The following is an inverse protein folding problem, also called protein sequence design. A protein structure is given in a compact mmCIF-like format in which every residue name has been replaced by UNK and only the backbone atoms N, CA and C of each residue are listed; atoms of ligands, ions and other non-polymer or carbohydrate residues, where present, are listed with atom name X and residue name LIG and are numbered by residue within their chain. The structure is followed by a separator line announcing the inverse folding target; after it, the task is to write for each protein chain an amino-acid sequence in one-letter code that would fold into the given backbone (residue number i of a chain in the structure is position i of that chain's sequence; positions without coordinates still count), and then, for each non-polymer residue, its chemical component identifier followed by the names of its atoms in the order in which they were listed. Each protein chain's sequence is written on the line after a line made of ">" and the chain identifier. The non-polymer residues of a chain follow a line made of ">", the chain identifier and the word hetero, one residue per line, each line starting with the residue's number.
data_IF_687823598698
#
_entry.id   IF_687823598698
#
_cell.length_a   1.000
_cell.length_b   1.000
_cell.length_c   1.000
_cell.angle_alpha   90.00
_cell.angle_beta   90.00
_cell.angle_gamma   90.00
#
_symmetry.space_group_name_H-M   'P 1'
#
loop_
_entity.id
_entity.type
_entity.pdbx_description
1 polymer ?
#
# COMPACT_ATOMS: atom_id res chain seq x y z
N UNK A 1 -35.52 -45.15 38.07
CA UNK A 1 -36.47 -43.92 39.23
C UNK A 1 -34.81 -43.69 39.61
N UNK A 2 -34.95 -42.52 40.02
CA UNK A 2 -34.30 -41.42 40.80
C UNK A 2 -32.89 -41.35 41.08
N UNK A 3 -32.51 -40.02 40.53
CA UNK A 3 -31.65 -38.99 41.52
C UNK A 3 -32.77 -38.74 42.80
N UNK A 4 -31.26 -38.28 43.91
CA UNK A 4 -30.63 -36.54 43.53
C UNK A 4 -29.38 -36.89 44.20
N UNK A 5 -28.51 -35.97 44.75
CA UNK A 5 -28.35 -34.65 44.28
C UNK A 5 -27.16 -33.59 45.21
N UNK A 6 -26.57 -33.00 44.40
CA UNK A 6 -26.47 -31.43 44.75
C UNK A 6 -25.64 -31.22 46.41
N UNK A 7 -24.45 -30.51 46.40
CA UNK A 7 -23.95 -29.51 47.00
C UNK A 7 -23.13 -28.82 45.80
N UNK A 8 -22.82 -27.40 45.74
CA UNK A 8 -21.72 -26.76 45.32
C UNK A 8 -21.21 -25.71 46.40
N UNK A 9 -21.12 -24.08 45.98
CA UNK A 9 -19.16 -24.13 46.17
C UNK A 9 -18.81 -23.33 47.17
N UNK A 10 -17.06 -23.20 46.60
CA UNK A 10 -16.06 -22.69 47.35
C UNK A 10 -15.86 -21.53 46.88
N UNK A 11 -16.40 -20.07 47.19
CA UNK A 11 -15.33 -18.82 46.92
C UNK A 11 -14.69 -18.57 47.54
N UNK A 12 -13.01 -18.24 46.41
CA UNK A 12 -12.08 -17.60 47.28
C UNK A 12 -12.39 -16.40 47.01
N UNK A 13 -12.24 -15.44 47.73
CA UNK A 13 -12.20 -13.74 47.89
C UNK A 13 -10.32 -13.06 48.62
N UNK A 14 -9.77 -12.45 47.41
CA UNK A 14 -8.57 -12.18 47.80
C UNK A 14 -8.64 -10.50 48.16
N UNK A 15 -8.85 -9.69 49.14
CA UNK A 15 -8.45 -8.42 49.25
C UNK A 15 -7.53 -8.22 49.31
N UNK A 16 -7.03 -6.63 48.72
CA UNK A 16 -5.90 -5.87 48.51
C UNK A 16 -6.52 -4.68 49.21
N UNK A 17 -5.51 -4.66 50.52
CA UNK A 17 -5.74 -3.63 51.08
C UNK A 17 -4.96 -2.07 50.40
N UNK A 18 -5.60 -0.90 50.16
CA UNK A 18 -4.80 -0.22 50.39
C UNK A 18 -5.05 1.05 51.18
N UNK A 19 -3.58 1.35 51.91
CA UNK A 19 -3.21 2.18 53.02
C UNK A 19 -2.72 3.69 52.54
N UNK A 20 -3.25 4.69 52.48
CA UNK A 20 -2.92 6.12 52.51
C UNK A 20 -2.23 6.49 53.72
N UNK A 21 -0.62 6.59 53.82
CA UNK A 21 -0.39 7.92 55.17
C UNK A 21 0.59 8.46 54.95
N UNK A 22 0.16 10.42 55.02
CA UNK A 22 0.90 11.37 54.82
C UNK A 22 1.92 11.17 55.85
N UNK A 23 3.09 11.59 55.33
CA UNK A 23 3.57 12.68 56.22
C UNK A 23 5.40 13.16 55.35
N UNK A 24 5.28 14.45 55.77
CA UNK A 24 6.43 15.60 54.80
C UNK A 24 7.34 15.82 55.69
N UNK A 25 9.12 15.47 55.27
CA UNK A 25 10.18 16.16 55.59
C UNK A 25 11.25 16.46 54.70
N UNK A 26 11.96 17.99 55.09
CA UNK A 26 13.06 18.07 54.63
C UNK A 26 13.92 17.69 54.04
N UNK A 27 15.12 17.82 52.99
CA UNK A 27 16.35 17.98 52.90
C UNK A 27 17.66 17.31 52.22
N UNK A 28 18.37 18.11 51.49
CA UNK A 28 19.94 17.63 51.33
C UNK A 28 20.04 17.02 50.02
N UNK A 29 20.62 17.58 48.79
CA UNK A 29 21.18 17.51 47.64
C UNK A 29 22.42 16.53 47.96
N UNK A 30 22.56 15.65 47.22
CA UNK A 30 23.74 14.95 46.63
C UNK A 30 24.29 14.57 44.99
N UNK A 31 25.43 14.91 45.05
CA UNK A 31 26.30 15.04 43.31
C UNK A 31 26.56 13.49 43.28
N UNK A 32 26.71 13.16 42.17
CA UNK A 32 28.11 12.74 41.36
C UNK A 32 28.19 11.49 40.24
N UNK A 33 28.83 11.22 38.97
CA UNK A 33 29.89 12.79 38.59
C UNK A 33 29.46 12.22 36.72
N UNK A 34 30.40 12.69 36.26
CA UNK A 34 31.41 12.78 35.13
C UNK A 34 31.81 14.53 34.39
N UNK A 35 33.00 14.08 35.05
CA UNK A 35 33.96 15.44 34.32
C UNK A 35 34.30 14.18 33.41
N UNK A 36 35.68 15.19 32.83
CA UNK A 36 36.66 14.81 31.65
C UNK A 36 36.07 14.26 30.36
N UNK A 37 37.36 14.93 29.34
CA UNK A 37 38.33 15.31 29.03
C UNK A 37 37.87 16.20 27.59
N UNK A 38 38.07 17.50 27.48
CA UNK A 38 38.90 18.14 26.63
C UNK A 38 39.20 18.17 25.15
N UNK A 39 39.14 18.22 24.10
CA UNK A 39 40.16 17.96 22.72
C UNK A 39 39.76 18.39 21.56
N UNK A 40 40.39 19.85 20.91
CA UNK A 40 40.92 20.10 20.14
C UNK A 40 40.28 21.06 19.12
N UNK A 41 40.53 22.15 19.18
CA UNK A 41 40.99 23.55 17.18
C UNK A 41 39.82 23.63 16.39
N UNK A 42 39.43 25.41 16.56
CA UNK A 42 38.62 25.90 15.73
C UNK A 42 39.63 26.06 14.34
N UNK A 43 39.12 25.64 13.08
CA UNK A 43 39.45 25.97 11.97
C UNK A 43 38.41 26.93 11.18
N UNK A 44 38.06 28.49 10.87
CA UNK A 44 37.63 29.28 10.96
C UNK A 44 37.34 29.07 9.12
N UNK A 45 35.77 28.43 8.96
CA UNK A 45 35.61 28.98 7.35
C UNK A 45 35.29 29.77 7.35
N UNK A 46 35.89 31.46 6.42
CA UNK A 46 34.50 32.23 5.65
C UNK A 46 33.89 32.09 4.78
N UNK A 47 32.63 32.79 5.12
CA UNK A 47 31.27 32.36 4.35
C UNK A 47 31.23 34.15 3.68
N UNK A 48 30.95 34.44 2.36
CA UNK A 48 30.86 35.77 1.51
C UNK A 48 29.35 36.32 2.41
N UNK A 49 29.60 38.04 1.68
CA UNK A 49 28.45 38.61 2.70
C UNK A 49 27.25 38.44 1.87
N UNK A 50 25.97 38.19 2.73
CA UNK A 50 24.66 38.33 1.62
C UNK A 50 24.55 39.43 1.16
N UNK A 51 23.79 39.78 -0.05
CA UNK A 51 23.00 40.55 -1.19
C UNK A 51 22.07 41.35 0.11
N UNK A 52 21.83 42.16 0.35
CA UNK A 52 20.81 43.20 1.45
C UNK A 52 19.20 42.92 0.21
N UNK A 53 18.53 41.95 0.94
CA UNK A 53 17.12 42.25 0.82
C UNK A 53 16.50 42.96 1.83
N UNK A 54 15.82 43.94 1.01
CA UNK A 54 14.99 44.80 1.96
C UNK A 54 13.71 44.54 2.55
N UNK A 55 13.76 44.96 3.97
CA UNK A 55 12.69 44.12 4.64
C UNK A 55 11.02 44.15 4.64
N UNK A 56 10.53 43.45 4.72
CA UNK A 56 9.34 43.42 5.19
C UNK A 56 8.45 44.04 6.53
N UNK A 57 7.26 44.58 6.48
CA UNK A 57 6.42 45.35 7.97
C UNK A 57 6.44 44.04 8.74
N UNK A 58 5.89 44.24 10.04
CA UNK A 58 6.11 43.40 11.21
C UNK A 58 5.02 43.03 11.56
N UNK A 59 4.26 41.71 12.33
CA UNK A 59 3.37 41.47 12.96
C UNK A 59 3.17 39.64 12.97
N UNK A 60 3.15 39.19 14.27
CA UNK A 60 2.12 38.17 14.14
C UNK A 60 2.59 36.63 13.67
N UNK A 61 3.25 35.73 14.37
CA UNK A 61 4.10 34.48 14.09
C UNK A 61 3.50 32.79 14.12
N UNK A 62 3.98 32.05 13.37
CA UNK A 62 3.21 30.68 13.67
C UNK A 62 4.58 29.98 13.61
N UNK A 63 4.50 29.14 14.52
CA UNK A 63 5.66 27.88 14.94
C UNK A 63 5.52 26.75 13.64
N UNK A 64 6.05 27.19 12.19
CA UNK A 64 6.13 26.14 11.55
C UNK A 64 7.36 26.48 10.47
N UNK A 65 8.03 24.72 11.02
CA UNK A 65 9.62 24.78 10.08
C UNK A 65 9.48 24.44 8.86
N UNK A 66 9.72 25.94 8.01
CA UNK A 66 9.93 25.64 6.83
C UNK A 66 10.82 24.86 5.99
N UNK A 67 10.51 23.57 5.52
CA UNK A 67 11.73 22.93 4.48
C UNK A 67 11.25 23.56 3.31
N UNK A 68 13.00 23.82 2.62
CA UNK A 68 12.53 24.26 1.25
C UNK A 68 11.63 23.29 0.05
N UNK A 69 10.84 23.26 -0.19
CA UNK A 69 9.87 22.41 -1.17
C UNK A 69 10.44 22.61 -2.65
N UNK A 70 11.75 22.55 -2.93
CA UNK A 70 12.14 22.06 -4.46
C UNK A 70 11.28 21.45 -5.15
N UNK A 71 10.06 21.66 -5.40
CA UNK A 71 8.89 20.84 -6.52
C UNK A 71 10.09 21.24 -8.12
N UNK A 72 10.67 19.74 -8.39
CA UNK A 72 10.76 19.32 -9.42
C UNK A 72 9.77 18.69 -10.45
N UNK A 73 9.20 19.34 -10.33
CA UNK A 73 7.99 19.14 -11.25
C UNK A 73 8.43 19.75 -13.07
N UNK A 74 9.07 18.83 -13.39
CA UNK A 74 8.96 18.84 -15.34
C UNK A 74 9.19 17.21 -15.57
N UNK A 75 7.85 16.49 -14.90
CA UNK A 75 7.32 15.42 -15.98
C UNK A 75 6.72 16.00 -16.96
N UNK A 76 6.78 16.28 -18.24
CA UNK A 76 6.43 16.79 -18.99
C UNK A 76 5.36 15.89 -19.75
N UNK A 77 4.18 15.95 -19.68
CA UNK A 77 2.67 15.54 -19.98
C UNK A 77 2.76 15.72 -21.31
N UNK A 78 3.72 15.27 -22.14
CA UNK A 78 3.64 15.73 -23.65
C UNK A 78 4.09 14.23 -24.69
N UNK A 79 3.62 13.18 -24.37
CA UNK A 79 3.84 12.09 -25.32
C UNK A 79 2.57 10.93 -25.00
N UNK A 80 1.42 11.20 -24.59
CA UNK A 80 0.55 10.12 -24.41
C UNK A 80 -0.31 9.78 -26.00
N UNK A 81 -0.22 10.69 -26.90
CA UNK A 81 -0.81 10.39 -27.89
C UNK A 81 0.07 9.99 -29.45
N UNK A 82 1.17 9.74 -29.24
CA UNK A 82 1.95 8.79 -30.90
C UNK A 82 2.60 7.44 -30.51
N UNK A 83 1.25 6.65 -29.99
CA UNK A 83 2.08 5.16 -30.32
C UNK A 83 1.17 3.99 -31.07
N UNK A 84 1.12 4.72 -32.09
CA UNK A 84 -0.59 3.84 -32.54
C UNK A 84 -0.59 2.40 -32.79
N UNK A 85 0.91 1.78 -32.69
CA UNK A 85 1.05 0.32 -32.43
C UNK A 85 0.28 -0.03 -31.76
N UNK A 86 0.33 0.20 -30.64
CA UNK A 86 -0.64 -0.64 -29.22
C UNK A 86 -2.33 -0.77 -29.45
N UNK A 87 -2.75 -0.50 -30.69
CA UNK A 87 -4.09 -0.21 -31.07
C UNK A 87 -4.46 -1.55 -31.86
N UNK A 88 -3.37 -2.54 -32.58
CA UNK A 88 -3.87 -3.26 -33.23
C UNK A 88 -4.19 -4.26 -32.17
N UNK A 89 -5.39 -4.73 -32.06
CA UNK A 89 -6.26 -5.29 -31.48
C UNK A 89 -7.20 -6.32 -33.03
N UNK A 90 -6.89 -7.55 -32.78
CA UNK A 90 -7.48 -8.40 -33.32
C UNK A 90 -9.56 -8.69 -33.30
N UNK A 91 -9.95 -7.87 -34.07
CA UNK A 91 -11.54 -8.34 -34.69
C UNK A 91 -12.45 -8.46 -33.98
N UNK A 92 -12.34 -8.90 -32.04
CA UNK A 92 -13.45 -8.96 -31.53
C UNK A 92 -14.00 -8.02 -30.86
N UNK A 93 -15.40 -8.41 -30.76
CA UNK A 93 -15.98 -6.67 -30.52
C UNK A 93 -15.79 -6.91 -28.80
N UNK A 94 -14.98 -6.08 -28.46
CA UNK A 94 -14.76 -5.72 -26.73
C UNK A 94 -15.56 -5.18 -26.38
N UNK A 95 -16.61 -5.42 -25.33
CA UNK A 95 -17.08 -4.57 -24.57
C UNK A 95 -15.95 -3.46 -23.73
N UNK A 96 -16.08 -2.58 -24.33
CA UNK A 96 -15.25 -1.14 -23.16
C UNK A 96 -15.57 -0.86 -22.15
N UNK A 97 -15.32 -1.22 -21.14
CA UNK A 97 -15.55 -0.82 -19.79
C UNK A 97 -15.32 0.90 -19.98
N UNK A 98 -16.50 1.65 -19.38
CA UNK A 98 -16.01 3.19 -19.38
C UNK A 98 -15.60 3.29 -17.79
N UNK A 99 -14.23 3.84 -17.59
CA UNK A 99 -13.61 4.38 -16.65
C UNK A 99 -13.71 5.66 -16.94
N UNK A 100 -14.52 5.49 -15.10
CA UNK A 100 -14.92 6.93 -14.59
C UNK A 100 -14.00 7.72 -13.91
N UNK A 101 -13.58 7.58 -12.74
CA UNK A 101 -12.42 7.36 -12.25
C UNK A 101 -10.89 6.95 -12.19
N UNK A 102 -9.84 7.24 -12.30
CA UNK A 102 -8.31 6.55 -11.36
C UNK A 102 -8.27 7.08 -10.26
N UNK A 103 -7.68 6.38 -9.29
CA UNK A 103 -7.04 7.03 -8.00
C UNK A 103 -5.79 6.17 -8.21
N UNK A 104 -4.62 6.68 -7.89
CA UNK A 104 -3.48 6.20 -7.63
C UNK A 104 -2.57 6.91 -5.90
N UNK A 105 -2.18 6.11 -5.63
CA UNK A 105 -1.55 5.76 -4.37
C UNK A 105 -0.01 5.69 -4.44
N UNK A 106 0.59 6.44 -3.92
CA UNK A 106 2.19 6.16 -3.68
C UNK A 106 2.67 6.29 -1.78
N UNK A 107 3.22 5.00 -1.02
CA UNK A 107 3.67 5.25 0.20
C UNK A 107 4.98 4.73 0.70
N UNK A 108 6.11 5.58 0.69
CA UNK A 108 7.19 5.38 1.01
C UNK A 108 7.54 4.96 2.04
N UNK A 109 7.92 4.09 3.07
CA UNK A 109 8.17 3.75 4.28
C UNK A 109 9.57 3.82 3.99
N UNK A 110 10.16 4.70 4.96
CA UNK A 110 11.76 4.73 5.61
C UNK A 110 11.96 4.13 6.36
N UNK A 111 11.39 3.90 7.44
CA UNK A 111 11.56 3.73 9.00
C UNK A 111 10.32 2.80 9.14
N UNK A 112 10.92 1.69 10.34
CA UNK A 112 9.79 1.00 10.99
C UNK A 112 10.85 0.81 12.45
N UNK A 113 10.27 0.99 13.28
CA UNK A 113 10.58 0.30 14.61
C UNK A 113 12.33 0.62 14.81
N UNK A 114 12.53 1.87 14.49
CA UNK A 114 13.78 2.42 14.44
C UNK A 114 14.76 1.57 13.64
N UNK A 115 14.45 0.61 12.38
CA UNK A 115 14.77 -0.10 11.43
C UNK A 115 14.71 1.00 9.71
N UNK A 116 15.36 1.37 9.68
CA UNK A 116 15.75 2.30 8.22
C UNK A 116 15.60 1.12 7.24
N UNK A 117 14.92 1.38 6.28
CA UNK A 117 14.42 0.92 4.68
C UNK A 117 15.45 1.59 4.03
N UNK A 118 15.95 1.49 3.47
CA UNK A 118 17.66 1.68 2.49
C UNK A 118 17.38 0.27 1.38
N UNK A 119 16.86 0.61 0.32
CA UNK A 119 16.18 1.49 -0.39
C UNK A 119 14.46 1.34 0.46
N UNK A 120 13.89 2.35 0.46
CA UNK A 120 12.62 2.37 1.37
C UNK A 120 11.66 1.70 1.05
N UNK A 121 10.97 1.11 1.13
CA UNK A 121 9.53 0.14 1.56
C UNK A 121 8.58 1.01 0.50
N UNK A 122 8.68 0.91 -0.74
CA UNK A 122 7.67 1.40 -1.58
C UNK A 122 6.27 0.50 -2.35
N UNK A 123 5.42 1.43 -1.62
CA UNK A 123 3.99 0.49 -2.15
C UNK A 123 3.32 1.27 -3.36
N UNK A 124 2.77 1.08 -4.11
CA UNK A 124 2.35 1.50 -5.21
C UNK A 124 0.74 0.67 -5.45
N UNK A 125 0.07 1.77 -5.37
CA UNK A 125 -1.92 1.53 -5.62
C UNK A 125 -2.23 1.88 -7.19
N UNK A 126 -2.61 1.51 -7.84
CA UNK A 126 -3.40 1.81 -9.32
C UNK A 126 -4.87 1.29 -9.26
N UNK A 127 -6.15 2.02 -9.04
CA UNK A 127 -7.26 2.04 -9.03
C UNK A 127 -8.30 2.37 -10.22
N UNK A 128 -8.66 1.59 -11.01
CA UNK A 128 -9.53 1.99 -11.95
C UNK A 128 -11.09 1.46 -11.76
N UNK A 129 -11.87 3.08 -11.24
CA UNK A 129 -13.14 2.62 -11.17
C UNK A 129 -14.17 2.58 -12.14
N UNK A 130 -14.84 1.77 -12.52
CA UNK A 130 -15.46 1.27 -13.64
C UNK A 130 -17.40 1.45 -14.03
N UNK A 131 -17.86 1.99 -14.66
CA UNK A 131 -18.80 1.36 -14.85
C UNK A 131 -19.49 0.16 -14.79
N UNK A 132 -20.41 -0.51 -14.03
CA UNK A 132 -20.77 -1.72 -13.89
C UNK A 132 -22.28 -1.75 -14.77
N UNK A 133 -21.82 -2.65 -15.85
CA UNK A 133 -23.28 -2.68 -16.74
C UNK A 133 -24.10 -3.46 -16.39
N UNK A 134 -24.09 -4.75 -14.76
CA UNK A 134 -24.83 -5.44 -15.24
C UNK A 134 -25.42 -5.00 -13.46
N UNK A 135 -25.21 -3.34 -13.15
CA UNK A 135 -25.40 -3.00 -12.06
C UNK A 135 -27.24 -3.24 -11.92
N UNK A 136 -27.88 -3.65 -10.85
CA UNK A 136 -29.25 -3.82 -10.77
C UNK A 136 -30.38 -5.15 -11.39
N UNK A 137 -29.08 -6.28 -12.23
CA UNK A 137 -29.46 -6.97 -13.13
C UNK A 137 -28.53 -8.61 -12.07
N UNK A 138 -29.48 -9.26 -12.58
CA UNK A 138 -29.19 -10.73 -12.47
C UNK A 138 -28.27 -11.50 -13.88
N UNK A 139 -27.45 -11.54 -13.84
CA UNK A 139 -26.60 -11.82 -14.89
C UNK A 139 -25.79 -13.50 -15.05
N UNK A 140 -26.09 -14.09 -15.76
CA UNK A 140 -25.82 -15.92 -15.36
C UNK A 140 -24.22 -15.29 -16.13
N UNK A 141 -24.25 -14.72 -17.17
CA UNK A 141 -23.37 -14.58 -18.20
C UNK A 141 -22.12 -14.01 -18.32
N UNK A 142 -21.28 -13.85 -17.42
CA UNK A 142 -19.87 -12.75 -16.96
C UNK A 142 -19.33 -12.56 -17.89
N UNK A 143 -19.29 -13.39 -19.01
CA UNK A 143 -18.33 -13.48 -19.98
C UNK A 143 -17.84 -11.93 -20.75
N UNK A 144 -18.85 -11.21 -20.73
CA UNK A 144 -18.52 -9.65 -21.13
C UNK A 144 -17.73 -9.35 -20.63
N UNK A 145 -17.23 -9.14 -19.03
CA UNK A 145 -16.81 -8.62 -18.44
C UNK A 145 -15.28 -9.27 -18.11
N UNK A 146 -15.29 -9.95 -18.27
CA UNK A 146 -13.81 -10.79 -18.33
C UNK A 146 -13.15 -10.38 -19.47
N UNK A 147 -14.22 -10.35 -21.10
CA UNK A 147 -13.40 -9.99 -22.09
C UNK A 147 -12.90 -8.33 -22.18
N UNK A 148 -13.52 -7.07 -21.54
CA UNK A 148 -13.62 -6.26 -21.17
C UNK A 148 -12.42 -5.77 -20.55
N UNK A 149 -12.09 -6.56 -19.28
CA UNK A 149 -11.07 -7.10 -18.34
C UNK A 149 -9.70 -6.58 -18.83
N UNK A 150 -9.32 -6.78 -20.12
CA UNK A 150 -7.92 -6.80 -20.67
C UNK A 150 -7.98 -5.29 -21.39
N UNK A 151 -8.72 -4.96 -21.44
CA UNK A 151 -8.75 -3.23 -21.75
C UNK A 151 -8.18 -2.44 -20.80
N UNK A 152 -9.45 -2.84 -19.71
CA UNK A 152 -9.14 -2.22 -18.40
C UNK A 152 -7.46 -2.56 -17.61
N UNK A 153 -7.43 -3.72 -18.22
CA UNK A 153 -5.98 -4.24 -17.95
C UNK A 153 -4.70 -3.26 -18.41
N UNK A 154 -4.79 -2.92 -19.64
CA UNK A 154 -3.72 -2.32 -20.46
C UNK A 154 -3.82 -1.32 -20.20
N UNK A 155 -5.34 -0.70 -19.91
CA UNK A 155 -5.03 0.84 -19.11
C UNK A 155 -4.49 1.42 -18.02
N UNK A 156 -4.52 -0.07 -17.26
CA UNK A 156 -3.98 0.18 -15.79
C UNK A 156 -2.38 0.18 -15.71
N UNK A 157 -1.95 -1.05 -17.15
CA UNK A 157 -0.74 -0.88 -17.04
C UNK A 157 -0.13 0.34 -18.02
N UNK A 158 -0.49 1.04 -18.90
CA UNK A 158 -0.13 2.43 -18.86
C UNK A 158 0.12 3.53 -17.70
N UNK A 159 -1.05 3.47 -17.00
CA UNK A 159 -0.54 3.92 -15.93
C UNK A 159 1.02 3.36 -14.81
N UNK A 160 0.71 2.35 -14.51
CA UNK A 160 1.89 1.51 -13.49
C UNK A 160 2.77 1.69 -14.23
N UNK A 161 3.42 1.10 -15.65
CA UNK A 161 4.37 1.68 -16.21
C UNK A 161 5.19 2.97 -15.58
N UNK A 162 4.29 4.26 -15.87
CA UNK A 162 5.06 5.10 -15.33
C UNK A 162 5.67 5.75 -14.00
N UNK A 163 4.86 4.92 -13.43
CA UNK A 163 4.78 4.86 -11.71
C UNK A 163 6.10 3.93 -11.66
N UNK A 164 6.22 3.08 -11.86
CA UNK A 164 7.03 2.00 -11.61
C UNK A 164 8.63 1.84 -12.08
N UNK A 165 8.84 3.13 -13.03
CA UNK A 165 10.07 3.36 -14.17
C UNK A 165 11.00 3.01 -12.98
N UNK A 166 11.88 2.00 -13.18
CA UNK A 166 13.44 1.92 -12.19
C UNK A 166 13.23 1.60 -11.26
N UNK A 167 11.89 1.37 -10.65
CA UNK A 167 11.74 0.36 -9.05
C UNK A 167 11.81 -1.22 -10.19
N UNK A 168 12.59 -2.25 -8.42
CA UNK A 168 12.37 -3.26 -8.71
C UNK A 168 11.29 -3.90 -8.26
N UNK A 169 9.81 -4.62 -8.69
CA UNK A 169 8.74 -4.75 -8.16
C UNK A 169 9.09 -6.58 -7.56
N UNK A 170 8.71 -6.88 -6.64
CA UNK A 170 8.77 -7.65 -5.66
C UNK A 170 7.43 -8.39 -5.14
N UNK A 171 6.67 -7.26 -4.75
CA UNK A 171 5.25 -7.95 -4.56
C UNK A 171 4.10 -7.55 -5.34
N UNK A 172 3.05 -7.95 -5.08
CA UNK A 172 1.86 -7.68 -5.76
C UNK A 172 0.47 -8.15 -5.11
N UNK A 173 -0.42 -7.52 -5.39
CA UNK A 173 -2.27 -8.30 -5.19
C UNK A 173 -3.05 -7.17 -5.87
N UNK A 174 -4.02 -7.68 -5.87
CA UNK A 174 -4.68 -7.46 -6.62
C UNK A 174 -6.37 -7.47 -5.64
N UNK A 175 -7.64 -6.18 -6.00
CA UNK A 175 -9.00 -6.38 -5.27
C UNK A 175 -10.10 -5.48 -6.14
N UNK A 176 -11.42 -5.88 -5.97
CA UNK A 176 -12.15 -6.01 -6.35
C UNK A 176 -13.23 -4.88 -5.24
N UNK A 177 -13.68 -3.68 -5.22
CA UNK A 177 -14.73 -3.19 -4.72
C UNK A 177 -15.79 -3.12 -5.27
N UNK A 178 -16.91 -3.88 -5.08
CA UNK A 178 -18.30 -3.45 -6.08
C UNK A 178 -19.33 -2.50 -5.23
N UNK A 179 -19.97 -1.58 -5.99
CA UNK A 179 -20.85 -0.91 -5.63
C UNK A 179 -22.37 -1.67 -5.26
N UNK A 180 -22.99 -0.98 -3.99
CA UNK A 180 -24.36 -1.12 -3.65
C UNK A 180 -25.24 -2.11 -4.64
N UNK A 181 -25.41 -1.71 -6.00
CA UNK A 181 -26.36 -2.41 -6.95
C UNK A 181 -25.62 -3.69 -7.92
N UNK A 182 -24.49 -4.07 -7.68
CA UNK A 182 -24.15 -5.09 -8.14
C UNK A 182 -23.27 -6.51 -6.85
N UNK A 183 -23.07 -7.03 -7.69
CA UNK A 183 -22.27 -8.62 -6.84
C UNK A 183 -21.24 -9.13 -6.68
N UNK A 184 -20.91 -9.42 -6.13
CA UNK A 184 -19.67 -9.83 -5.47
C UNK A 184 -18.51 -10.26 -7.19
N UNK A 185 -19.47 -11.29 -7.97
CA UNK A 185 -18.99 -11.89 -9.08
C UNK A 185 -18.63 -11.05 -10.12
N UNK A 186 -19.38 -9.63 -10.00
CA UNK A 186 -18.99 -8.86 -11.11
C UNK A 186 -17.17 -8.29 -11.07
N UNK A 187 -16.84 -8.56 -9.74
CA UNK A 187 -15.42 -7.98 -9.46
C UNK A 187 -14.54 -9.42 -10.01
N UNK A 188 -15.16 -10.51 -9.51
CA UNK A 188 -14.34 -11.75 -9.76
C UNK A 188 -14.32 -11.81 -11.20
N UNK A 189 -14.83 -11.66 -12.21
CA UNK A 189 -15.12 -11.47 -13.72
C UNK A 189 -13.92 -10.62 -13.78
N UNK A 190 -14.12 -9.30 -13.20
CA UNK A 190 -12.65 -8.39 -13.91
C UNK A 190 -11.51 -8.88 -13.49
N UNK A 191 -11.42 -10.16 -12.28
CA UNK A 191 -9.97 -10.51 -11.43
C UNK A 191 -9.76 -11.46 -12.01
N UNK A 192 -10.03 -12.26 -13.26
CA UNK A 192 -9.47 -13.20 -13.91
C UNK A 192 -8.06 -13.21 -14.34
N UNK A 193 -7.17 -14.34 -14.80
CA UNK A 193 -6.45 -14.52 -15.35
C UNK A 193 -6.33 -13.52 -16.73
N UNK A 194 -7.01 -13.35 -17.25
CA UNK A 194 -7.18 -11.84 -18.68
C UNK A 194 -6.86 -10.60 -17.75
N UNK A 195 -7.34 -10.17 -17.04
CA UNK A 195 -7.08 -9.03 -16.26
C UNK A 195 -5.39 -9.01 -15.95
N UNK A 196 -4.80 -9.94 -15.73
CA UNK A 196 -4.22 -10.66 -14.48
C UNK A 196 -2.66 -10.28 -15.58
N UNK A 197 -2.82 -11.02 -16.68
CA UNK A 197 -1.63 -11.25 -17.69
C UNK A 197 -1.12 -10.05 -18.42
N UNK A 198 -1.65 -9.19 -18.92
CA UNK A 198 -0.81 -7.83 -19.28
C UNK A 198 -0.18 -7.06 -18.30
N UNK A 199 -0.82 -7.14 -16.71
CA UNK A 199 0.49 -6.77 -15.33
C UNK A 199 1.27 -7.44 -15.24
N UNK A 200 1.11 -8.96 -15.41
CA UNK A 200 2.16 -9.72 -15.06
C UNK A 200 3.29 -9.65 -16.11
N UNK A 201 2.89 -8.78 -17.71
CA UNK A 201 3.97 -9.14 -18.57
C UNK A 201 4.61 -8.01 -18.48
N UNK A 202 4.02 -6.33 -18.04
CA UNK A 202 4.62 -5.46 -17.43
C UNK A 202 5.68 -5.45 -16.67
N UNK A 203 5.50 -6.66 -15.34
CA UNK A 203 6.58 -6.81 -14.27
C UNK A 203 7.57 -7.60 -14.54
N UNK A 204 7.67 -8.56 -15.87
CA UNK A 204 8.58 -9.14 -16.30
C UNK A 204 8.45 -10.76 -15.96
N UNK A 205 6.38 -11.43 -16.32
CA UNK A 205 6.50 -12.92 -16.31
C UNK A 205 6.65 -13.04 -15.08
N UNK A 206 6.21 -12.74 -13.67
CA UNK A 206 5.80 -13.19 -12.34
C UNK A 206 4.91 -14.39 -12.39
N UNK A 207 5.31 -15.72 -11.65
CA UNK A 207 4.57 -16.87 -11.84
C UNK A 207 4.04 -16.93 -10.23
N UNK A 208 4.05 -16.23 -9.47
CA UNK A 208 3.18 -16.74 -8.31
C UNK A 208 1.82 -16.18 -8.75
N UNK A 209 1.08 -17.17 -7.95
CA UNK A 209 -0.22 -16.60 -7.53
C UNK A 209 -0.44 -15.00 -7.29
N UNK A 210 -1.27 -14.39 -7.88
CA UNK A 210 -1.67 -13.04 -7.16
C UNK A 210 -2.74 -13.23 -6.33
N UNK A 211 -2.52 -13.03 -5.15
CA UNK A 211 -3.17 -12.66 -3.71
C UNK A 211 -4.57 -11.98 -3.83
N UNK A 212 -5.82 -11.87 -4.07
CA UNK A 212 -6.76 -11.39 -4.32
C UNK A 212 -7.86 -11.04 -3.36
N UNK A 213 -8.99 -10.16 -2.85
CA UNK A 213 -9.70 -10.05 -1.82
C UNK A 213 -11.16 -9.30 -2.69
N UNK A 214 -12.41 -9.67 -2.98
CA UNK A 214 -13.43 -8.96 -3.28
C UNK A 214 -14.57 -8.56 -2.66
N UNK A 215 -14.85 -7.57 -2.53
CA UNK A 215 -15.95 -7.18 -1.41
C UNK A 215 -17.21 -6.65 -2.35
N UNK A 216 -18.41 -6.57 -1.54
CA UNK A 216 -19.68 -5.32 -2.27
C UNK A 216 -19.66 -4.38 -0.90
N UNK A 217 -19.52 -3.46 -1.14
CA UNK A 217 -19.30 -2.47 -0.04
C UNK A 217 -20.25 -0.81 -0.51
N UNK A 218 -20.67 0.34 0.41
CA UNK A 218 -20.99 1.70 0.36
C UNK A 218 -19.20 2.16 -0.51
N UNK A 219 -19.70 3.72 -0.64
CA UNK A 219 -18.45 4.39 -1.09
C UNK A 219 -17.79 4.41 -0.02
N UNK A 220 -16.25 4.73 0.08
CA UNK A 220 -15.42 5.20 1.29
C UNK A 220 -15.38 3.63 2.00
N UNK A 221 -15.59 2.71 1.68
CA UNK A 221 -15.35 1.57 2.41
C UNK A 221 -13.62 0.92 2.45
N UNK A 222 -13.13 0.89 3.68
CA UNK A 222 -11.54 0.10 3.80
C UNK A 222 -11.19 -0.90 2.63
N UNK A 223 -10.62 -1.07 2.44
CA UNK A 223 -10.27 -2.80 1.66
C UNK A 223 -8.58 -2.81 1.84
N UNK A 224 -8.01 -3.92 2.49
CA UNK A 224 -6.84 -4.50 2.55
C UNK A 224 -6.20 -5.21 1.75
N UNK A 225 -5.81 -4.71 0.94
CA UNK A 225 -5.43 -5.75 -0.46
C UNK A 225 -3.91 -6.65 -0.03
N UNK A 226 -4.69 -8.05 0.11
CA UNK A 226 -3.64 -9.15 0.25
C UNK A 226 -2.30 -8.88 -0.47
N UNK A 227 -0.71 -8.82 -0.70
CA UNK A 227 0.10 -8.81 -1.12
C UNK A 227 1.11 -10.18 -0.75
N UNK A 228 1.84 -10.48 -2.09
CA UNK A 228 2.50 -11.74 -1.85
C UNK A 228 3.96 -11.72 -2.81
N UNK A 229 5.15 -12.23 -2.51
CA UNK A 229 5.96 -12.15 -3.74
C UNK A 229 5.31 -12.53 -5.01
N UNK A 230 6.27 -11.75 -6.05
CA UNK A 230 6.15 -12.40 -7.04
C UNK A 230 6.58 -13.61 -8.01
N UNK A 231 7.46 -14.27 -7.10
CA UNK A 231 8.05 -15.69 -7.54
C UNK A 231 7.30 -16.58 -7.19
N UNK A 232 7.25 -16.72 -5.43
CA UNK A 232 6.74 -17.75 -5.09
C UNK A 232 6.55 -17.46 -3.30
N UNK A 233 4.52 -17.17 -3.73
CA UNK A 233 3.77 -17.57 -2.50
C UNK A 233 4.24 -17.93 -1.23
N UNK A 234 5.29 -18.87 -0.73
CA UNK A 234 5.80 -18.47 0.43
C UNK A 234 7.12 -17.93 1.34
N UNK A 235 7.15 -16.89 0.11
CA UNK A 235 8.25 -15.63 0.44
C UNK A 235 7.62 -15.03 1.70
N UNK A 236 7.83 -15.60 3.16
CA UNK A 236 7.28 -15.04 4.21
C UNK A 236 7.99 -13.64 4.26
N UNK A 237 8.70 -12.77 4.17
CA UNK A 237 9.05 -11.57 4.47
C UNK A 237 8.41 -10.78 3.17
N UNK A 238 7.44 -11.46 2.05
CA UNK A 238 6.49 -10.21 1.64
C UNK A 238 5.08 -10.48 1.62
N UNK A 239 4.77 -11.01 2.90
CA UNK A 239 3.43 -11.13 3.43
C UNK A 239 3.11 -9.38 3.76
N UNK A 240 2.08 -9.19 3.27
CA UNK A 240 1.79 -7.80 3.64
C UNK A 240 0.54 -7.15 3.06
N UNK A 241 -0.51 -6.26 4.07
CA UNK A 241 -1.40 -5.84 3.15
C UNK A 241 -1.09 -4.08 2.59
N UNK A 242 -1.93 -3.99 1.58
CA UNK A 242 -2.01 -2.60 1.36
C UNK A 242 -3.89 -2.02 1.72
N UNK A 243 -3.59 -1.15 2.34
CA UNK A 243 -4.91 -0.79 3.21
C UNK A 243 -5.64 0.82 2.34
N UNK A 244 -6.77 0.60 1.78
CA UNK A 244 -7.46 1.43 0.66
C UNK A 244 -8.52 1.94 0.92
N UNK A 245 -8.88 3.40 1.13
CA UNK A 245 -10.07 3.61 1.38
C UNK A 245 -10.34 4.97 0.03
N UNK A 246 -11.54 5.20 -1.02
CA UNK A 246 -11.43 6.12 -1.71
C UNK A 246 -13.10 6.85 -1.49
N UNK A 247 -12.83 7.98 -0.65
CA UNK A 247 -14.11 8.75 -0.39
C UNK A 247 -14.65 8.79 -1.62
N UNK A 248 -16.08 8.93 -1.48
CA UNK A 248 -17.17 9.07 -2.56
C UNK A 248 -17.19 7.88 -3.64
N UNK A 249 -16.49 6.83 -4.13
CA UNK A 249 -16.64 5.62 -4.56
C UNK A 249 -16.14 4.46 -4.14
N UNK A 250 -16.52 3.16 -4.19
CA UNK A 250 -17.89 2.75 -5.81
C UNK A 250 -18.97 3.65 -5.33
N UNK A 251 -19.69 3.85 -6.28
CA UNK A 251 -21.23 4.72 -6.07
C UNK A 251 -21.68 3.23 -6.59
N UNK A 252 -23.16 3.24 -6.24
CA UNK A 252 -23.67 1.90 -6.12
C UNK A 252 -23.75 1.28 -7.25
N UNK A 253 -23.61 2.06 -8.42
CA UNK A 253 -23.35 1.04 -10.16
C UNK A 253 -22.47 1.25 -10.52
N UNK A 254 -20.86 1.07 -9.65
CA UNK A 254 -19.56 1.15 -9.87
C UNK A 254 -18.53 -0.30 -9.82
N UNK A 255 -17.46 -0.47 -9.86
CA UNK A 255 -16.97 -1.54 -9.59
C UNK A 255 -15.08 -0.90 -9.43
N UNK A 256 -14.40 -0.69 -8.09
CA UNK A 256 -13.03 -0.31 -7.93
C UNK A 256 -12.40 -1.42 -8.40
N UNK A 257 -11.96 -1.58 -9.40
CA UNK A 257 -10.38 -2.49 -9.55
C UNK A 257 -8.92 -2.25 -9.70
N UNK A 258 -8.73 -2.92 -8.50
CA UNK A 258 -7.49 -2.38 -7.88
C UNK A 258 -6.47 -3.48 -8.00
N UNK A 259 -4.95 -2.81 -8.43
CA UNK A 259 -3.58 -3.77 -8.32
C UNK A 259 -2.75 -2.89 -7.28
N UNK A 260 -1.97 -3.26 -6.32
CA UNK A 260 -1.10 -2.88 -5.85
C UNK A 260 0.22 -3.45 -6.19
N UNK A 261 1.14 -2.71 -6.36
CA UNK A 261 2.82 -3.49 -5.88
C UNK A 261 3.90 -2.79 -5.19
N UNK A 262 4.92 -3.87 -4.87
CA UNK A 262 5.81 -3.20 -3.53
C UNK A 262 6.83 -3.57 -4.25
N UNK A 263 7.85 -2.48 -3.67
CA UNK A 263 9.26 -2.77 -4.10
C UNK A 263 10.64 -3.45 -3.27
N UNK A 264 10.03 -4.36 -2.44
CA UNK A 264 10.84 -5.08 -1.42
C UNK A 264 9.67 -5.81 -0.53
N UNK A 265 10.69 -6.54 0.53
CA UNK A 265 9.77 -7.45 1.79
C UNK A 265 10.08 -6.56 2.82
N UNK A 266 9.09 -6.61 3.76
CA UNK A 266 8.85 -5.47 5.04
C UNK A 266 10.19 -5.58 5.34
N UNK A 267 10.46 -4.18 5.96
CA UNK A 267 11.88 -3.72 6.26
C UNK A 267 12.05 -4.33 7.83
N UNK A 268 11.20 -5.03 8.24
CA UNK A 268 11.07 -5.90 9.87
C UNK A 268 11.55 -7.19 9.78
N UNK A 269 11.58 -7.84 8.51
CA UNK A 269 11.16 -8.88 8.35
C UNK A 269 13.00 -10.06 9.16
N UNK A 270 11.55 -10.81 9.80
CA UNK A 270 13.10 -11.45 10.93
C UNK A 270 12.70 -13.31 11.02
N UNK A 271 11.26 -13.47 10.26
CA UNK A 271 10.64 -14.85 11.14
C UNK A 271 11.24 -16.15 10.06
N UNK A 272 12.19 -16.17 9.65
CA UNK A 272 12.54 -17.07 8.33
C UNK A 272 11.81 -17.44 7.11
N UNK A 273 12.01 -18.92 6.82
CA UNK A 273 11.25 -18.80 5.46
C UNK A 273 12.32 -18.77 4.37
N UNK A 274 11.29 -19.21 2.79
CA UNK A 274 11.80 -19.01 1.83
C UNK A 274 12.51 -17.76 1.73
N UNK A 275 13.06 -17.21 1.16
CA UNK A 275 13.89 -15.62 0.70
C UNK A 275 13.71 -15.19 -0.52
N UNK A 276 13.45 -14.30 -0.73
CA UNK A 276 13.24 -14.00 -2.42
C UNK A 276 14.10 -14.06 -3.59
N UNK A 277 15.47 -14.09 -3.01
CA UNK A 277 16.87 -14.67 -4.04
C UNK A 277 16.70 -15.94 -3.69
N UNK A 278 16.27 -16.79 -3.35
CA UNK A 278 16.61 -18.07 -3.17
C UNK A 278 14.75 -18.63 -4.54
N UNK A 279 14.03 -17.75 -3.98
CA UNK A 279 12.49 -17.83 -5.09
C UNK A 279 13.28 -17.84 -6.30
N UNK A 280 13.51 -16.33 -6.58
CA UNK A 280 14.25 -15.62 -7.72
C UNK A 280 15.22 -16.75 -8.55
N UNK A 281 16.49 -17.62 -7.27
CA UNK A 281 17.24 -18.33 -8.26
C UNK A 281 16.68 -19.51 -8.93
N UNK A 282 15.92 -20.27 -8.03
CA UNK A 282 14.94 -21.60 -8.59
C UNK A 282 14.46 -21.60 -9.76
N UNK A 283 14.03 -20.06 -9.90
CA UNK A 283 13.21 -19.63 -11.08
C UNK A 283 14.02 -19.57 -12.61
N UNK A 284 15.34 -18.82 -11.97
CA UNK A 284 16.25 -18.53 -12.89
C UNK A 284 16.63 -19.83 -13.47
N UNK A 285 17.14 -21.12 -12.87
CA UNK A 285 17.68 -22.26 -12.92
C UNK A 285 16.30 -23.41 -13.42
N UNK A 286 14.90 -23.21 -13.28
CA UNK A 286 14.33 -23.91 -14.47
C UNK A 286 13.71 -23.39 -15.52
N UNK A 287 14.16 -21.85 -15.67
CA UNK A 287 14.79 -21.19 -17.03
C UNK A 287 15.44 -21.35 -18.46
N UNK A 288 16.08 -22.28 -17.77
CA UNK A 288 17.72 -22.71 -18.46
C UNK A 288 17.59 -24.09 -18.99
#
# INVERSE_FOLDING_TARGET
>A
MRSPGRSAPVAMRSLIRLTTSSTRSRGAMRRSPIDDVSGFLFASIRLPPPLSAARPPPGGGDPLRKFPVTILFACQIDRLQDNPSYYAWNGAIHMDLVVRRDIIQRDDLHVIAGRAGDPPLTRISVVSVVENPFAGQQVDDLSPLVDGSVGLAHHMVEIATGLCRGLDIQSYGKAGLVGLAGEQEHANALLTTAFANPLRDMIGDPVAWISSVTKVAPAGTLIDVPVNNIHDIYVRSHYDAVSLCFPGTPMPDEIAVIFCMLTRGRIGARVGGLTHEEARSRRKAASA
#
